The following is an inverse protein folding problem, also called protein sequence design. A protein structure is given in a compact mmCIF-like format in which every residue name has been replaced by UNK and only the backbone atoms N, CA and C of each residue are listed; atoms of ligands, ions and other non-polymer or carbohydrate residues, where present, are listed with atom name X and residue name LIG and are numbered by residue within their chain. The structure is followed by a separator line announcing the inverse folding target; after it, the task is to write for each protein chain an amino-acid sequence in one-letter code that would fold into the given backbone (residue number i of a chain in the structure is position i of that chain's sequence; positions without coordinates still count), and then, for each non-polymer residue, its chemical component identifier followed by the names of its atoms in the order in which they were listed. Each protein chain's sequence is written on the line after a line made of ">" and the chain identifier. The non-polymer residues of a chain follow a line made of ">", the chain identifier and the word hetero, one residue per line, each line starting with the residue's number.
data_IF_378444400546
#
_entry.id   IF_378444400546
#
_cell.length_a   1.000
_cell.length_b   1.000
_cell.length_c   1.000
_cell.angle_alpha   90.00
_cell.angle_beta   90.00
_cell.angle_gamma   90.00
#
_symmetry.space_group_name_H-M   'P 1'
#
loop_
_entity.id
_entity.type
_entity.pdbx_description
1 polymer ?
#
# COMPACT_ATOMS: atom_id res chain seq x y z
N UNK A 1 26.58 5.79 -9.67
CA UNK A 1 25.98 6.77 -8.21
C UNK A 1 24.20 6.75 -8.59
N UNK A 2 23.34 6.15 -7.64
CA UNK A 2 22.80 6.05 -7.43
C UNK A 2 22.01 7.07 -6.38
N UNK A 3 21.27 8.40 -7.03
CA UNK A 3 20.55 9.54 -5.62
C UNK A 3 19.81 8.50 -5.07
N UNK A 4 19.82 8.58 -3.44
CA UNK A 4 18.33 8.57 -2.51
C UNK A 4 17.24 8.81 -2.97
N UNK A 5 15.96 8.58 -3.37
CA UNK A 5 15.06 9.24 -3.82
C UNK A 5 14.04 9.81 -1.97
N UNK A 6 13.54 10.60 -2.30
CA UNK A 6 13.15 10.80 -0.65
C UNK A 6 12.09 10.16 -0.79
N UNK A 7 11.64 9.84 0.44
CA UNK A 7 10.38 9.18 0.84
C UNK A 7 8.97 8.85 -0.46
N UNK A 8 8.61 7.80 -0.67
CA UNK A 8 7.47 7.97 -1.62
C UNK A 8 6.33 8.53 -0.96
N UNK A 9 6.42 8.32 0.43
CA UNK A 9 4.84 9.28 1.00
C UNK A 9 5.39 10.61 1.27
N UNK A 10 5.58 11.30 0.34
CA UNK A 10 6.05 12.97 0.26
C UNK A 10 4.85 13.19 1.07
N UNK A 11 4.54 13.82 2.07
CA UNK A 11 3.58 15.31 2.95
C UNK A 11 2.28 14.75 2.65
N UNK A 12 1.67 14.38 1.55
CA UNK A 12 0.47 14.70 0.82
C UNK A 12 -0.42 13.61 1.29
N UNK A 13 0.19 12.00 1.13
CA UNK A 13 -0.92 11.23 1.23
C UNK A 13 -1.23 10.76 1.94
N UNK A 14 -2.47 11.15 3.23
CA UNK A 14 -2.78 10.78 4.30
C UNK A 14 -4.09 9.46 4.06
N UNK A 15 -3.24 8.36 3.92
CA UNK A 15 -4.46 7.55 3.82
C UNK A 15 -5.08 7.21 4.75
N UNK A 16 -6.50 7.25 5.02
CA UNK A 16 -7.36 7.42 6.17
C UNK A 16 -8.32 6.27 5.66
N UNK A 17 -8.89 5.82 7.18
CA UNK A 17 -10.05 4.66 6.90
C UNK A 17 -11.51 5.15 5.92
N UNK A 18 -11.42 6.93 5.66
CA UNK A 18 -12.65 7.13 5.07
C UNK A 18 -12.35 6.99 3.26
N UNK A 19 -10.97 6.45 3.21
CA UNK A 19 -11.11 6.12 1.72
C UNK A 19 -10.67 4.44 1.51
N UNK A 20 -11.43 3.49 2.25
CA UNK A 20 -12.15 2.12 2.15
C UNK A 20 -13.43 2.15 1.53
N UNK A 21 -13.35 1.16 0.50
CA UNK A 21 -14.54 1.54 -0.20
C UNK A 21 -15.80 0.89 0.73
N UNK A 22 -16.64 2.17 0.41
CA UNK A 22 -17.89 2.31 1.00
C UNK A 22 -19.24 1.71 0.12
N UNK A 23 -19.13 1.51 -1.48
CA UNK A 23 -19.93 0.60 -1.85
C UNK A 23 -19.34 -0.41 -2.22
N UNK A 24 -20.42 -1.63 -2.18
CA UNK A 24 -20.54 -3.05 -2.83
C UNK A 24 -19.65 -2.98 -4.25
N UNK A 25 -19.86 -2.28 -5.15
CA UNK A 25 -19.41 -2.36 -6.68
C UNK A 25 -17.81 -1.57 -6.55
N UNK A 26 -17.00 -1.12 -5.36
CA UNK A 26 -15.98 -0.64 -4.99
C UNK A 26 -14.94 -1.86 -4.39
N UNK A 27 -15.90 -2.81 -3.78
CA UNK A 27 -15.48 -3.70 -2.99
C UNK A 27 -15.14 -4.74 -4.02
N UNK A 28 -16.26 -4.62 -5.06
CA UNK A 28 -15.77 -5.74 -6.20
C UNK A 28 -14.95 -5.81 -7.47
N UNK A 29 -14.45 -4.06 -7.44
CA UNK A 29 -13.26 -3.57 -8.44
C UNK A 29 -11.95 -4.02 -7.13
N UNK A 30 -12.08 -4.03 -6.00
CA UNK A 30 -11.03 -3.96 -5.10
C UNK A 30 -10.56 -5.96 -4.70
N UNK A 31 -11.54 -6.39 -4.70
CA UNK A 31 -11.83 -8.17 -5.06
C UNK A 31 -10.79 -8.59 -6.05
N UNK A 32 -11.03 -7.88 -7.21
CA UNK A 32 -9.92 -8.24 -8.30
C UNK A 32 -8.65 -7.98 -8.22
N UNK A 33 -7.76 -6.87 -7.26
CA UNK A 33 -6.75 -6.48 -7.14
C UNK A 33 -5.80 -7.48 -6.31
N UNK A 34 -4.92 -7.82 -6.64
CA UNK A 34 -4.16 -8.94 -5.99
C UNK A 34 -3.24 -8.48 -4.37
N UNK A 35 -4.28 -7.83 -3.69
CA UNK A 35 -3.38 -6.75 -2.73
C UNK A 35 -2.61 -7.71 -1.82
N UNK A 36 -3.01 -9.54 -1.63
CA UNK A 36 -2.04 -9.99 -0.52
C UNK A 36 -0.80 -10.45 -1.10
N UNK A 37 -0.77 -10.60 -2.73
CA UNK A 37 0.38 -11.18 -3.44
C UNK A 37 1.66 -9.83 -3.43
N UNK A 38 0.73 -8.78 -3.58
CA UNK A 38 1.87 -7.88 -3.99
C UNK A 38 2.55 -7.42 -2.69
N UNK A 39 1.34 -7.03 -1.36
CA UNK A 39 1.80 -7.22 -0.05
C UNK A 39 3.70 -8.35 -0.07
N UNK A 40 3.30 -9.18 -0.27
CA UNK A 40 3.80 -10.62 0.20
C UNK A 40 5.59 -10.09 -1.10
N UNK A 41 5.00 -9.65 -2.08
CA UNK A 41 6.12 -9.73 -2.64
C UNK A 41 6.93 -8.36 -2.37
N UNK A 42 6.47 -7.64 -2.09
CA UNK A 42 7.02 -6.53 -1.48
C UNK A 42 7.84 -6.46 0.33
N UNK A 43 7.26 -7.57 1.14
CA UNK A 43 7.47 -8.07 2.11
C UNK A 43 9.02 -8.43 1.83
N UNK A 44 9.36 -9.20 0.60
CA UNK A 44 10.62 -9.88 0.51
C UNK A 44 11.42 -8.61 -0.22
N UNK A 45 10.69 -7.98 -1.40
CA UNK A 45 11.94 -6.11 -1.40
C UNK A 45 12.22 -5.65 0.13
N UNK A 46 11.67 -5.73 0.86
CA UNK A 46 11.86 -4.56 2.36
C UNK A 46 13.26 -5.62 2.97
N UNK A 47 12.49 -7.08 3.21
CA UNK A 47 13.71 -7.57 3.75
C UNK A 47 14.98 -7.95 3.44
N UNK A 48 15.28 -7.78 1.58
CA UNK A 48 16.13 -8.23 0.58
C UNK A 48 17.16 -7.23 -0.02
N UNK A 49 16.41 -6.12 -0.18
CA UNK A 49 17.00 -5.06 -0.76
C UNK A 49 16.56 -3.75 -0.40
N UNK A 50 15.55 -3.43 -0.06
CA UNK A 50 14.80 -1.98 0.46
C UNK A 50 14.49 -1.39 2.02
N UNK A 51 15.44 -2.22 2.69
CA UNK A 51 14.50 -1.55 4.09
C UNK A 51 13.50 -0.48 4.91
N UNK A 52 13.88 0.61 3.48
CA UNK A 52 13.37 2.10 3.80
C UNK A 52 12.17 2.24 3.59
N UNK A 53 11.50 0.74 2.52
CA UNK A 53 9.91 0.28 2.41
C UNK A 53 9.30 -0.14 3.45
N UNK A 54 9.84 -0.24 4.62
CA UNK A 54 8.99 -1.00 5.68
C UNK A 54 8.46 -0.38 6.82
N UNK A 55 8.74 1.35 6.44
CA UNK A 55 7.69 2.43 7.30
C UNK A 55 6.24 2.07 6.26
N UNK A 56 6.48 2.36 5.11
CA UNK A 56 5.30 2.60 4.19
C UNK A 56 3.96 1.16 3.96
N UNK A 57 4.81 0.43 3.79
CA UNK A 57 4.29 -0.89 4.27
C UNK A 57 3.69 -0.99 5.23
N UNK A 58 3.97 -0.87 6.88
CA UNK A 58 3.38 -0.92 7.79
C UNK A 58 1.81 0.16 7.53
N UNK A 59 2.12 1.34 7.18
CA UNK A 59 0.84 2.06 6.83
C UNK A 59 -0.02 1.30 5.55
N UNK A 60 -0.01 0.74 4.96
CA UNK A 60 -0.72 0.19 4.29
C UNK A 60 -1.25 -1.39 4.67
N UNK A 61 -0.24 -2.06 5.19
CA UNK A 61 -0.89 -3.49 5.77
C UNK A 61 -2.33 -3.49 6.83
N UNK A 62 -2.21 -1.90 7.44
CA UNK A 62 -3.75 -1.88 8.55
C UNK A 62 -4.61 -1.80 7.15
N UNK A 63 -5.13 -1.57 6.44
CA UNK A 63 -6.28 -1.63 5.04
C UNK A 63 -6.37 -2.72 4.71
N UNK A 64 -5.69 -3.73 4.96
CA UNK A 64 -5.70 -5.10 4.34
C UNK A 64 -6.96 -5.94 4.34
N UNK A 65 -7.84 -5.36 5.24
CA UNK A 65 -9.15 -6.38 5.64
C UNK A 65 -10.16 -5.66 4.59
N UNK A 66 -9.90 -4.47 4.31
CA UNK A 66 -10.91 -3.36 3.50
C UNK A 66 -9.75 -2.43 2.66
N UNK A 67 -9.27 -2.94 1.55
CA UNK A 67 -8.46 -1.94 1.06
C UNK A 67 -8.87 -1.35 -0.17
N UNK A 68 -9.03 0.06 0.16
CA UNK A 68 -9.49 1.30 -1.31
C UNK A 68 -8.41 1.45 -1.98
N UNK A 69 -9.05 1.97 -3.31
CA UNK A 69 -7.93 2.01 -4.59
C UNK A 69 -7.02 3.21 -4.37
N UNK A 70 -7.56 4.34 -3.00
CA UNK A 70 -6.49 4.78 -2.91
C UNK A 70 -5.46 4.43 -1.86
N UNK A 71 -5.87 3.17 -1.29
CA UNK A 71 -4.76 2.61 -0.83
C UNK A 71 -3.53 1.52 -1.34
N UNK A 72 -3.87 1.70 -2.87
CA UNK A 72 -3.23 0.62 -4.02
C UNK A 72 -2.57 1.41 -4.82
N UNK A 73 -3.36 2.69 -4.99
CA UNK A 73 -3.06 3.31 -6.40
C UNK A 73 -1.80 4.47 -6.02
#
# INVERSE_FOLDING_TARGET
>A
DAKPVPNPLAGHFKLSKESCPKTEKERNQMSKVPYSSVLGSLMYAMVCTRPDIAHEMGVVSRFMTDPGRDHWQ
#
